data_IF_854768369421
#
_entry.id   IF_854768369421
#
_cell.length_a   1.000
_cell.length_b   1.000
_cell.length_c   1.000
_cell.angle_alpha   90.00
_cell.angle_beta   90.00
_cell.angle_gamma   90.00
#
_symmetry.space_group_name_H-M   'P 1'
#
loop_
_entity.id
_entity.type
_entity.pdbx_description
1 polymer ?
#
# COMPACT_ATOMS: atom_id res chain seq x y z
N UNK A 1 -3.46 -13.10 14.76
CA UNK A 1 -2.14 -12.71 14.60
C UNK A 1 -1.96 -13.36 16.68
N UNK A 2 -1.13 -14.30 16.44
CA UNK A 2 -0.40 -14.66 17.93
C UNK A 2 0.75 -14.22 18.85
N UNK A 3 1.12 -12.85 18.22
CA UNK A 3 2.10 -12.27 18.71
C UNK A 3 1.59 -11.32 19.53
N UNK A 4 2.53 -11.10 20.12
CA UNK A 4 2.58 -10.41 21.84
C UNK A 4 2.32 -8.86 21.19
N UNK A 5 3.62 -8.78 20.45
CA UNK A 5 3.60 -7.41 19.56
C UNK A 5 2.47 -6.82 18.84
N UNK A 6 1.63 -7.29 18.20
CA UNK A 6 0.99 -7.42 17.07
C UNK A 6 -0.36 -6.88 17.57
N UNK A 7 -0.50 -7.35 19.17
CA UNK A 7 -1.58 -6.78 19.84
C UNK A 7 -1.87 -5.92 20.31
N UNK A 8 -0.50 -5.14 21.06
CA UNK A 8 -0.24 -3.95 21.48
C UNK A 8 -0.35 -2.78 20.36
N UNK A 9 0.38 -3.11 19.16
CA UNK A 9 -0.06 -2.58 17.63
C UNK A 9 -1.85 -2.18 17.24
N UNK A 10 -2.45 -3.43 17.52
CA UNK A 10 -3.90 -3.32 17.27
C UNK A 10 -4.34 -2.33 18.10
N UNK A 11 -4.60 -2.45 19.63
CA UNK A 11 -4.25 -1.49 20.47
C UNK A 11 -4.75 -0.16 20.61
N UNK A 12 -3.19 0.43 19.97
CA UNK A 12 -2.91 1.60 20.15
C UNK A 12 -3.54 2.23 18.51
N UNK A 13 -3.62 1.63 17.35
CA UNK A 13 -4.76 1.76 16.32
C UNK A 13 -5.89 2.01 16.80
N UNK A 14 -6.81 1.10 17.64
CA UNK A 14 -8.21 1.23 17.85
C UNK A 14 -8.35 2.18 18.91
N UNK A 15 -7.44 2.91 20.30
CA UNK A 15 -7.64 3.36 21.14
C UNK A 15 -6.30 3.84 21.71
N UNK A 16 -5.92 5.03 20.96
CA UNK A 16 -4.30 5.54 21.59
C UNK A 16 -4.30 5.68 23.11
N UNK A 17 -5.65 6.22 23.41
CA UNK A 17 -5.79 6.86 24.86
C UNK A 17 -5.94 5.66 26.37
N UNK A 18 -6.84 4.75 25.52
CA UNK A 18 -6.75 3.60 26.19
C UNK A 18 -5.55 2.51 26.37
N UNK A 19 -5.13 2.83 25.13
CA UNK A 19 -3.72 2.01 25.38
C UNK A 19 -2.30 2.59 26.25
N UNK A 20 -2.64 4.02 26.62
CA UNK A 20 -1.92 4.74 27.23
C UNK A 20 -2.32 4.50 29.10
N UNK A 21 -3.42 4.66 29.27
CA UNK A 21 -4.33 4.04 30.32
C UNK A 21 -3.83 2.93 31.15
N UNK A 22 -3.71 1.83 30.21
CA UNK A 22 -3.09 0.63 30.59
C UNK A 22 -1.30 0.44 30.66
N UNK A 23 -0.69 1.95 30.60
CA UNK A 23 0.44 1.71 30.77
C UNK A 23 1.64 1.30 29.77
N UNK A 24 1.00 1.25 28.50
CA UNK A 24 2.08 1.08 27.27
C UNK A 24 1.75 2.82 27.03
N UNK A 25 3.81 2.94 26.71
CA UNK A 25 3.82 3.82 26.12
C UNK A 25 3.53 3.94 24.47
N UNK A 26 2.87 4.75 24.02
CA UNK A 26 2.32 4.54 22.72
C UNK A 26 3.27 5.22 21.59
N UNK A 27 3.69 6.32 22.27
CA UNK A 27 4.93 7.09 21.65
C UNK A 27 6.12 6.26 21.00
N UNK A 28 6.29 5.34 22.04
CA UNK A 28 7.50 4.33 21.74
C UNK A 28 7.07 3.55 20.48
N UNK A 29 6.05 2.64 20.93
CA UNK A 29 5.71 1.65 19.71
C UNK A 29 5.43 2.52 18.68
N UNK A 30 5.23 3.85 17.91
CA UNK A 30 5.09 4.11 16.75
C UNK A 30 6.42 4.79 16.39
N UNK A 31 7.32 5.03 17.27
CA UNK A 31 8.64 5.33 16.48
C UNK A 31 9.52 4.20 16.12
N UNK A 32 8.96 3.05 16.63
CA UNK A 32 9.50 1.68 16.68
C UNK A 32 9.09 1.36 14.69
N UNK A 33 7.74 1.68 15.54
CA UNK A 33 7.54 1.55 13.88
C UNK A 33 7.73 2.36 12.50
N UNK A 34 7.93 3.66 12.93
CA UNK A 34 8.43 4.62 11.94
C UNK A 34 9.56 4.25 11.71
N UNK A 35 10.63 3.70 12.60
CA UNK A 35 12.15 3.58 12.27
C UNK A 35 12.16 1.92 11.45
N UNK A 36 11.11 1.35 11.61
CA UNK A 36 11.27 0.01 11.29
C UNK A 36 10.43 0.10 9.72
N UNK A 37 9.72 1.07 9.31
CA UNK A 37 9.01 1.23 7.86
C UNK A 37 10.60 2.18 6.98
N UNK A 38 10.99 3.11 8.13
CA UNK A 38 12.01 3.87 7.55
C UNK A 38 12.88 3.27 7.07
N UNK A 39 13.63 2.25 7.43
CA UNK A 39 14.54 1.47 7.29
C UNK A 39 14.35 0.13 6.33
N UNK A 40 13.14 -0.05 5.94
CA UNK A 40 12.89 -0.66 4.80
C UNK A 40 12.55 0.15 3.66
N UNK A 41 11.93 1.43 3.63
CA UNK A 41 12.02 1.73 2.67
C UNK A 41 13.44 2.19 2.37
N UNK A 42 14.37 2.80 3.19
CA UNK A 42 15.65 3.11 2.58
C UNK A 42 16.20 2.14 1.99
N UNK A 43 16.35 0.73 2.81
CA UNK A 43 16.92 -0.05 1.81
C UNK A 43 16.24 -0.81 0.36
N UNK A 44 14.87 -0.36 0.11
CA UNK A 44 14.58 -0.52 -1.38
C UNK A 44 14.51 0.33 -1.70
N UNK A 45 14.34 1.87 -1.50
CA UNK A 45 15.33 2.96 -2.16
C UNK A 45 16.66 2.58 -2.64
N UNK A 46 17.64 2.22 -1.66
CA UNK A 46 19.23 2.02 -2.01
C UNK A 46 19.23 0.61 -3.20
N UNK A 47 18.69 -0.14 -3.08
CA UNK A 47 18.74 -1.44 -3.77
C UNK A 47 18.09 -0.71 -5.26
N UNK A 48 16.75 -0.09 -5.54
CA UNK A 48 16.46 0.65 -6.49
C UNK A 48 17.66 1.43 -7.16
N UNK A 49 17.61 2.53 -6.62
CA UNK A 49 19.08 3.24 -7.03
C UNK A 49 20.04 2.68 -7.79
N UNK A 50 20.58 1.07 -7.02
CA UNK A 50 21.48 0.67 -7.86
C UNK A 50 20.88 0.23 -9.06
N UNK A 51 20.30 -0.69 -9.13
CA UNK A 51 19.05 -1.07 -9.94
C UNK A 51 18.78 -0.15 -11.42
N UNK A 52 18.80 0.64 -11.23
CA UNK A 52 18.43 1.74 -12.33
C UNK A 52 19.83 2.73 -12.92
N UNK A 53 20.69 2.40 -12.12
CA UNK A 53 22.02 3.11 -12.48
C UNK A 53 22.28 4.82 -12.46
N UNK A 54 20.87 5.60 -12.36
CA UNK A 54 21.08 6.78 -12.62
C UNK A 54 19.77 7.39 -11.36
N UNK A 55 20.17 8.47 -11.05
CA UNK A 55 18.94 8.69 -9.77
C UNK A 55 18.42 10.23 -10.78
N UNK A 56 17.14 10.43 -11.18
CA UNK A 56 16.81 11.76 -11.77
C UNK A 56 15.36 12.06 -11.63
N UNK A 57 15.72 13.26 -10.98
CA UNK A 57 14.65 13.93 -10.48
C UNK A 57 12.80 13.59 -10.91
N UNK A 58 12.92 13.58 -12.70
CA UNK A 58 11.68 13.56 -13.07
C UNK A 58 10.95 12.33 -12.58
N UNK A 59 11.68 11.31 -12.03
CA UNK A 59 11.09 9.70 -11.71
C UNK A 59 9.99 9.76 -10.72
N UNK A 60 10.43 10.98 -9.81
CA UNK A 60 9.88 11.35 -8.55
C UNK A 60 8.43 11.92 -8.26
N UNK A 61 7.87 11.30 -9.16
CA UNK A 61 6.72 12.17 -9.35
C UNK A 61 5.71 11.62 -8.74
N UNK A 62 4.31 12.50 -8.30
CA UNK A 62 3.30 12.02 -7.33
C UNK A 62 2.31 10.58 -8.25
N UNK A 63 2.75 10.09 -9.22
CA UNK A 63 2.08 9.09 -9.65
C UNK A 63 2.65 7.72 -9.09
N UNK A 64 4.29 8.22 -8.89
CA UNK A 64 4.69 6.76 -7.66
C UNK A 64 3.88 6.57 -6.60
N UNK A 65 3.61 7.61 -5.82
CA UNK A 65 2.71 7.25 -4.80
C UNK A 65 1.30 6.78 -4.87
N UNK A 66 0.71 6.97 -6.01
CA UNK A 66 -0.34 6.81 -6.35
C UNK A 66 -0.42 5.69 -6.70
N UNK A 67 0.62 4.76 -7.43
CA UNK A 67 0.62 3.65 -7.67
C UNK A 67 1.32 2.73 -6.79
N UNK A 68 1.51 3.02 -5.52
CA UNK A 68 1.82 2.21 -4.33
C UNK A 68 0.62 2.47 -3.74
N UNK A 69 -0.05 3.18 -3.19
CA UNK A 69 -1.45 3.22 -2.91
C UNK A 69 -2.19 2.40 -3.73
N UNK A 70 -2.47 2.29 -5.10
CA UNK A 70 -3.35 1.51 -5.78
C UNK A 70 -2.74 -0.23 -5.28
N UNK A 71 -1.92 -0.41 -5.37
CA UNK A 71 -0.84 -1.92 -5.25
C UNK A 71 -1.82 -2.11 -3.74
N UNK A 72 -1.59 -1.31 -2.62
CA UNK A 72 -1.96 -1.75 -1.37
C UNK A 72 -3.98 -1.55 -1.29
N UNK A 73 -4.47 -1.06 -2.27
CA UNK A 73 -6.13 -0.81 -2.06
C UNK A 73 -6.58 -1.84 -3.17
N UNK A 74 -5.69 -2.59 -3.79
CA UNK A 74 -5.88 -3.68 -4.66
C UNK A 74 -5.70 -5.01 -3.46
N UNK A 75 -4.93 -4.97 -2.93
CA UNK A 75 -4.58 -6.05 -2.32
C UNK A 75 -5.66 -6.27 -0.98
N UNK A 76 -5.69 -4.94 -0.36
CA UNK A 76 -6.41 -4.69 1.13
C UNK A 76 -5.75 -3.76 1.81
N UNK A 77 -5.83 -2.67 2.09
CA UNK A 77 -5.10 -1.99 3.29
C UNK A 77 -4.82 -2.21 4.45
N UNK A 78 -5.41 -3.49 4.79
CA UNK A 78 -5.42 -3.90 6.71
C UNK A 78 -5.32 -5.27 6.48
N UNK A 79 -4.44 -6.05 5.31
CA UNK A 79 -4.29 -7.15 5.39
C UNK A 79 -2.90 -7.20 4.87
N UNK A 80 -1.67 -7.82 5.35
CA UNK A 80 -0.20 -7.90 5.37
C UNK A 80 0.05 -9.07 4.01
N UNK A 81 -0.94 -10.06 4.08
CA UNK A 81 -1.28 -11.27 2.98
C UNK A 81 -1.59 -10.08 1.53
N UNK A 82 -3.01 -9.45 1.63
CA UNK A 82 -3.27 -8.41 0.74
C UNK A 82 -2.22 -8.00 -0.09
N UNK A 83 -1.47 -6.69 0.90
CA UNK A 83 -0.39 -5.95 -0.04
C UNK A 83 0.45 -6.47 -0.39
N UNK A 84 0.68 -7.60 0.18
CA UNK A 84 2.19 -8.76 -0.84
C UNK A 84 1.26 -9.02 -2.49
N UNK A 85 -0.57 -9.41 -2.04
CA UNK A 85 -0.61 -9.85 -3.41
C UNK A 85 -1.02 -8.88 -4.73
N UNK A 86 -1.27 -7.52 -3.79
CA UNK A 86 -1.65 -6.20 -4.56
C UNK A 86 -0.59 -5.27 -4.77
N UNK A 87 0.60 -5.57 -4.24
CA UNK A 87 1.63 -5.39 -5.37
C UNK A 87 2.10 -6.26 -6.32
N UNK A 88 2.08 -7.18 -6.29
CA UNK A 88 2.51 -8.21 -7.25
C UNK A 88 2.09 -8.21 -8.44
N UNK A 89 0.30 -8.08 -8.46
CA UNK A 89 -0.62 -8.14 -9.17
C UNK A 89 -0.46 -6.38 -10.12
N UNK A 90 -0.49 -5.54 -9.21
CA UNK A 90 0.32 -3.97 -10.06
C UNK A 90 1.75 -4.39 -11.19
N UNK A 91 2.38 -4.87 -10.40
CA UNK A 91 4.19 -5.11 -11.02
C UNK A 91 3.67 -6.09 -12.19
N UNK A 92 3.22 -7.19 -11.86
CA UNK A 92 2.78 -7.93 -12.69
C UNK A 92 1.83 -7.52 -14.26
N UNK A 93 0.91 -6.58 -14.02
CA UNK A 93 -0.10 -6.07 -14.94
C UNK A 93 0.63 -4.86 -15.64
N UNK A 94 2.02 -3.83 -14.71
CA UNK A 94 3.01 -3.11 -15.49
C UNK A 94 3.86 -3.78 -16.45
N UNK A 95 4.60 -4.97 -16.02
CA UNK A 95 5.14 -5.59 -16.86
C UNK A 95 4.19 -6.54 -17.82
N UNK A 96 3.25 -6.84 -17.58
CA UNK A 96 2.56 -7.95 -19.23
C UNK A 96 2.48 -6.48 -20.22
N UNK A 97 1.82 -5.43 -19.83
CA UNK A 97 1.71 -4.34 -20.69
C UNK A 97 3.15 -4.48 -21.56
N UNK A 98 4.22 -4.58 -21.11
CA UNK A 98 5.52 -4.33 -22.12
C UNK A 98 5.75 -5.35 -22.92
N UNK A 99 4.69 -6.78 -23.01
CA UNK A 99 4.40 -7.34 -24.37
C UNK A 99 3.63 -7.16 -25.22
N UNK A 100 3.20 -6.16 -25.17
CA UNK A 100 2.40 -5.41 -25.96
C UNK A 100 2.97 -4.80 -27.22
N UNK A 101 3.43 -5.20 -28.31
CA UNK A 101 4.34 -4.77 -29.66
C UNK A 101 3.59 -3.18 -29.66
N UNK A 102 4.75 -1.91 -29.42
CA UNK A 102 4.36 -1.34 -29.73
C UNK A 102 3.99 -0.65 -31.37
N UNK A 103 2.99 0.08 -30.91
CA UNK A 103 2.52 0.61 -32.60
C UNK A 103 3.48 1.81 -33.15
N UNK A 104 3.75 1.20 -34.53
CA UNK A 104 5.00 2.14 -34.67
C UNK A 104 3.74 3.53 -35.41
N UNK A 105 4.61 4.51 -34.78
CA UNK A 105 4.30 6.21 -35.33
C UNK A 105 3.81 6.63 -34.01
N UNK A 106 3.20 6.02 -33.06
CA UNK A 106 2.66 6.55 -31.51
C UNK A 106 3.49 6.08 -30.21
N UNK A 107 4.61 6.05 -30.20
CA UNK A 107 5.68 5.49 -28.82
C UNK A 107 5.03 6.09 -27.29
N UNK A 108 4.18 6.93 -27.51
CA UNK A 108 3.69 7.58 -25.63
C UNK A 108 2.12 7.19 -26.10
N UNK A 109 1.41 6.33 -26.61
CA UNK A 109 0.13 5.92 -26.33
C UNK A 109 0.06 4.79 -25.39
N UNK A 110 0.32 3.56 -25.98
CA UNK A 110 0.56 2.59 -25.04
C UNK A 110 0.87 3.07 -22.97
N UNK A 111 2.09 3.74 -22.83
CA UNK A 111 2.00 3.74 -21.75
C UNK A 111 1.46 4.97 -20.98
N UNK A 112 0.08 5.81 -21.84
CA UNK A 112 -0.64 6.66 -21.06
C UNK A 112 -1.94 5.90 -20.97
N UNK A 113 -2.07 5.27 -21.86
CA UNK A 113 -3.20 4.30 -21.89
C UNK A 113 -3.09 3.24 -20.44
N UNK A 114 -1.81 2.44 -20.44
CA UNK A 114 -2.02 2.20 -18.87
C UNK A 114 -2.15 3.04 -17.89
N UNK A 115 -1.91 4.08 -17.77
CA UNK A 115 -2.42 4.97 -16.81
C UNK A 115 -4.05 5.06 -16.35
N UNK A 116 -4.41 5.47 -17.49
CA UNK A 116 -5.81 5.32 -17.53
C UNK A 116 -6.39 4.19 -17.33
N UNK A 117 -6.36 3.20 -17.36
CA UNK A 117 -6.58 1.98 -17.01
C UNK A 117 -6.45 1.15 -15.31
N UNK A 118 -4.89 1.70 -15.12
CA UNK A 118 -4.46 1.74 -13.49
C UNK A 118 -5.70 2.22 -12.56
N UNK A 119 -5.79 3.88 -13.05
CA UNK A 119 -6.94 4.56 -12.74
C UNK A 119 -8.36 4.17 -12.56
N UNK A 120 -9.03 3.80 -13.59
CA UNK A 120 -10.16 3.06 -13.67
C UNK A 120 -10.06 1.97 -12.63
N UNK A 121 -9.13 1.00 -12.18
CA UNK A 121 -8.97 -0.17 -11.69
C UNK A 121 -8.94 0.42 -10.14
N UNK A 122 -8.18 1.69 -10.03
CA UNK A 122 -8.37 2.23 -8.70
C UNK A 122 -9.90 2.64 -8.13
N UNK A 123 -10.67 3.08 -9.14
CA UNK A 123 -11.55 3.66 -8.68
C UNK A 123 -12.68 2.37 -8.65
N UNK A 124 -12.47 1.24 -9.50
CA UNK A 124 -13.42 0.20 -9.36
C UNK A 124 -13.23 -0.78 -8.38
N UNK A 125 -11.92 -0.73 -7.24
CA UNK A 125 -11.78 -1.33 -6.62
C UNK A 125 -11.94 -0.55 -5.48
N UNK A 126 -11.72 0.54 -4.93
CA UNK A 126 -12.48 1.66 -4.45
C UNK A 126 -14.32 1.40 -4.30
N UNK A 127 -14.63 1.47 -5.12
CA UNK A 127 -16.20 1.66 -5.40
C UNK A 127 -16.51 0.00 -5.14
N UNK A 128 -16.06 -1.09 -5.45
CA UNK A 128 -17.08 -2.39 -5.24
C UNK A 128 -16.64 -3.17 -4.45
N UNK A 129 -14.77 -3.48 -3.67
CA UNK A 129 -14.31 -3.56 -2.73
C UNK A 129 -13.21 -3.24 -2.01
N UNK A 130 -14.07 -1.75 -0.63
CA UNK A 130 -13.22 -0.99 -0.46
C UNK A 130 -11.85 -2.05 0.61
N UNK A 131 -12.58 -3.20 0.87
CA UNK A 131 -11.12 -4.39 1.45
C UNK A 131 -10.24 -4.82 0.91
N UNK A 132 -10.26 -4.53 -0.16
CA UNK A 132 -9.71 -4.88 -1.19
C UNK A 132 -9.70 -7.07 -1.50
N UNK A 133 -8.36 -7.06 -2.06
CA UNK A 133 -9.05 -8.39 -2.87
C UNK A 133 -8.94 -10.28 -1.60
N UNK A 134 -7.97 -9.70 -0.55
CA UNK A 134 -7.83 -9.98 0.47
C UNK A 134 -7.99 -9.51 1.99
N UNK A 135 -8.87 -8.90 1.58
CA UNK A 135 -9.19 -7.70 2.91
C UNK A 135 -10.02 -8.32 3.85
N UNK A 136 -10.16 -9.22 5.81
CA UNK A 136 -10.68 -9.53 6.29
C UNK A 136 -12.09 -8.12 6.50
N UNK A 137 -13.43 -8.77 6.26
CA UNK A 137 -14.47 -7.78 6.44
C UNK A 137 -14.85 -7.44 7.88
N UNK A 138 -14.62 -8.30 8.35
CA UNK A 138 -14.94 -8.48 9.99
C UNK A 138 -13.86 -7.47 10.88
N UNK A 139 -12.87 -6.77 10.51
CA UNK A 139 -11.71 -5.75 11.28
C UNK A 139 -12.52 -4.37 10.81
N UNK A 140 -13.49 -4.00 10.08
CA UNK A 140 -14.45 -2.92 9.49
C UNK A 140 -15.34 -2.23 10.64
N UNK A 141 -16.00 -3.44 10.76
CA UNK A 141 -17.17 -3.52 11.05
C UNK A 141 -17.43 -2.79 12.72
N UNK A 142 -15.96 -3.44 13.17
CA UNK A 142 -16.12 -3.40 14.76
C UNK A 142 -15.68 -1.40 15.19
N UNK A 143 -14.73 -1.50 14.14
CA UNK A 143 -15.15 0.27 14.22
C UNK A 143 -16.44 1.79 14.33
N UNK A 144 -17.34 0.63 13.64
CA UNK A 144 -18.52 1.64 13.06
C UNK A 144 -19.60 1.69 14.45
N UNK A 145 -18.89 0.17 14.91
CA UNK A 145 -20.19 -0.52 16.19
C UNK A 145 -19.50 0.73 17.59
N UNK A 146 -18.91 1.23 17.27
CA UNK A 146 -17.86 1.99 18.49
C UNK A 146 -18.37 3.63 19.20
N UNK A 147 -19.21 3.86 17.52
CA UNK A 147 -19.10 5.14 16.99
C UNK A 147 -20.88 5.67 17.21
N UNK A 148 -21.75 4.59 17.85
CA UNK A 148 -22.93 5.06 18.08
C UNK A 148 -22.86 5.16 19.25
N UNK A 149 -23.62 6.34 20.10
CA UNK A 149 -23.79 6.62 21.25
C UNK A 149 -24.40 6.23 21.82
#
# INVERSE_FOLDING_TARGET
MNAPFGRVLKGVREDEQAAQMLGKQTTLVKLQLFVIGGAIAGLAGAVYAHYVGSVVTGQFVPLVTFLVWMALLLGGAASNKGAIVGAFLLIAFRKSTRFLPEIEGHPSLIPSLRFVVIGLLLVLVVRYRPAGLLGNPNEIVTTRESDEP
#
